data_IF_873533824574
#
_entry.id   IF_873533824574
#
_cell.length_a   1.000
_cell.length_b   1.000
_cell.length_c   1.000
_cell.angle_alpha   90.00
_cell.angle_beta   90.00
_cell.angle_gamma   90.00
#
_symmetry.space_group_name_H-M   'P 1'
#
loop_
_entity.id
_entity.type
_entity.pdbx_description
1 polymer ?
#
# COMPACT_ATOMS: atom_id res chain seq x y z
N UNK A 1 8.70 -22.53 8.22
CA UNK A 1 9.64 -21.85 7.99
C UNK A 1 9.39 -21.07 6.63
N UNK A 2 8.43 -20.14 6.33
CA UNK A 2 8.36 -19.73 5.40
C UNK A 2 7.27 -18.00 5.21
N UNK A 3 7.22 -17.48 6.43
CA UNK A 3 6.41 -16.00 6.52
C UNK A 3 6.40 -15.41 5.67
N UNK A 4 7.54 -14.83 5.08
CA UNK A 4 8.12 -13.64 4.71
C UNK A 4 8.13 -14.01 3.03
N UNK A 5 8.25 -15.33 2.32
CA UNK A 5 8.11 -15.75 1.18
C UNK A 5 6.34 -15.97 0.93
N UNK A 6 5.55 -16.37 1.83
CA UNK A 6 4.15 -16.59 1.51
C UNK A 6 3.41 -15.46 1.58
N UNK A 7 4.29 -14.34 2.78
CA UNK A 7 3.45 -13.16 2.54
C UNK A 7 4.16 -12.18 1.13
N UNK A 8 5.21 -12.44 0.67
CA UNK A 8 5.99 -12.17 -0.78
C UNK A 8 4.71 -12.73 -1.80
N UNK A 9 4.50 -13.88 -2.44
CA UNK A 9 3.10 -14.75 -2.88
C UNK A 9 1.98 -14.01 -2.74
N UNK A 10 1.62 -13.60 -1.37
CA UNK A 10 0.16 -12.91 -1.40
C UNK A 10 0.45 -11.61 -1.66
N UNK A 11 1.36 -10.65 -1.36
CA UNK A 11 1.65 -9.18 -1.83
C UNK A 11 1.36 -9.02 -3.61
N UNK A 12 2.24 -10.04 -4.42
CA UNK A 12 2.33 -10.27 -5.91
C UNK A 12 0.80 -10.53 -6.57
N UNK A 13 0.16 -11.00 -5.65
CA UNK A 13 -1.14 -11.76 -6.19
C UNK A 13 -1.97 -10.55 -5.88
N UNK A 14 -1.54 -10.10 -4.81
CA UNK A 14 -2.67 -8.70 -4.41
C UNK A 14 -2.35 -7.43 -5.24
N UNK A 15 -1.61 -6.90 -5.54
CA UNK A 15 -1.19 -5.74 -6.90
C UNK A 15 -2.01 -6.35 -8.10
N UNK A 16 -1.52 -7.68 -8.60
CA UNK A 16 -2.13 -8.36 -9.98
C UNK A 16 -3.85 -7.75 -9.25
N UNK A 17 -4.50 -8.45 -8.64
CA UNK A 17 -5.79 -8.06 -8.26
C UNK A 17 -6.87 -6.58 -8.31
N UNK A 18 -5.28 -5.84 -7.54
CA UNK A 18 -5.94 -4.80 -7.52
C UNK A 18 -5.70 -4.12 -9.53
N UNK A 19 -4.82 -4.16 -9.79
CA UNK A 19 -4.71 -3.64 -11.35
C UNK A 19 -5.70 -4.29 -12.17
N UNK A 20 -6.00 -5.67 -11.99
CA UNK A 20 -7.84 -5.99 -12.49
C UNK A 20 -8.55 -5.53 -12.10
N UNK A 21 -8.76 -4.93 -10.59
CA UNK A 21 -10.07 -4.39 -10.40
C UNK A 21 -10.08 -2.84 -10.66
N UNK A 22 -9.39 -2.16 -11.50
CA UNK A 22 -8.81 -0.83 -11.94
C UNK A 22 -8.28 0.11 -11.13
N UNK A 23 -7.49 -0.56 -9.87
CA UNK A 23 -6.65 0.09 -8.57
C UNK A 23 -5.55 -0.02 -9.01
N UNK A 24 -4.72 1.54 -9.03
CA UNK A 24 -3.19 1.58 -9.08
C UNK A 24 -2.60 0.70 -8.13
N UNK A 25 -1.64 -0.36 -8.33
CA UNK A 25 -0.93 -1.63 -7.97
C UNK A 25 0.26 -1.18 -7.35
N UNK A 26 0.72 0.42 -7.53
CA UNK A 26 1.55 1.18 -6.59
C UNK A 26 1.06 1.66 -5.36
N UNK A 27 -0.31 1.82 -5.16
CA UNK A 27 -0.69 1.87 -4.03
C UNK A 27 -0.34 0.54 -2.68
N UNK A 28 0.36 -0.28 -3.09
CA UNK A 28 0.53 -1.41 -2.24
C UNK A 28 2.26 -1.95 -2.57
N UNK A 29 2.82 -1.70 -1.50
CA UNK A 29 4.29 -2.15 -1.53
C UNK A 29 4.56 -3.36 -0.64
N UNK A 30 5.94 -3.89 -0.85
CA UNK A 30 6.17 -4.44 0.48
C UNK A 30 8.05 -4.64 0.13
N UNK A 31 8.28 -4.40 1.45
CA UNK A 31 9.73 -3.98 1.79
C UNK A 31 10.41 -5.32 2.86
N UNK A 32 11.58 -5.49 2.83
CA UNK A 32 11.84 -5.97 4.12
C UNK A 32 12.98 -5.57 4.72
N UNK A 33 12.71 -5.19 5.59
CA UNK A 33 13.87 -4.02 6.37
C UNK A 33 14.37 -4.78 8.23
N UNK A 34 15.21 -4.61 8.24
CA UNK A 34 16.01 -5.83 9.58
C UNK A 34 15.55 -4.51 10.85
N UNK A 35 15.58 -4.91 12.17
CA UNK A 35 15.72 -4.22 13.26
C UNK A 35 16.96 -3.35 12.77
N UNK A 36 17.98 -3.41 12.59
CA UNK A 36 19.27 -2.26 12.06
C UNK A 36 19.20 -1.41 10.91
N UNK A 37 17.87 -1.57 9.98
CA UNK A 37 18.17 -0.53 9.03
C UNK A 37 17.31 0.48 9.41
N UNK A 38 16.78 1.28 10.74
CA UNK A 38 16.04 2.15 10.36
C UNK A 38 16.07 3.19 9.59
N UNK A 39 17.60 3.51 9.23
CA UNK A 39 17.54 4.64 8.36
C UNK A 39 16.68 4.73 6.92
N UNK A 40 17.08 3.41 6.58
CA UNK A 40 16.61 2.89 5.03
C UNK A 40 14.81 2.26 5.39
N UNK A 41 14.41 2.01 6.42
CA UNK A 41 12.56 2.18 6.75
C UNK A 41 12.33 3.61 6.89
N UNK A 42 12.78 4.67 7.26
CA UNK A 42 12.88 5.91 7.08
C UNK A 42 12.42 6.47 5.77
N UNK A 43 13.57 6.15 5.00
CA UNK A 43 13.69 6.46 3.58
C UNK A 43 12.81 5.77 2.43
N UNK A 44 12.14 4.89 3.22
CA UNK A 44 11.23 3.77 1.98
C UNK A 44 10.06 4.59 2.70
N UNK A 45 9.63 4.38 4.36
CA UNK A 45 7.97 5.30 4.10
C UNK A 45 8.12 6.73 3.65
N UNK A 46 9.21 7.79 3.44
CA UNK A 46 9.21 8.92 2.73
C UNK A 46 8.79 8.91 1.27
N UNK A 47 9.47 8.06 0.72
CA UNK A 47 9.25 8.19 -0.84
C UNK A 47 7.90 6.76 -1.15
N UNK A 48 7.50 6.21 -0.43
CA UNK A 48 6.21 5.38 -0.35
C UNK A 48 5.01 6.61 -0.21
N UNK A 49 5.22 7.25 0.84
CA UNK A 49 4.02 8.50 0.88
C UNK A 49 3.69 9.36 -0.40
N UNK A 50 5.26 9.74 -0.85
CA UNK A 50 5.51 11.05 -1.69
C UNK A 50 4.88 10.18 -3.21
N UNK A 51 4.92 8.87 -3.17
CA UNK A 51 4.43 7.79 -4.47
C UNK A 51 2.88 7.85 -4.23
N UNK A 52 2.10 7.48 -2.89
CA UNK A 52 1.05 8.22 -3.10
C UNK A 52 -0.04 9.56 -3.07
N UNK A 53 1.14 10.31 -2.47
CA UNK A 53 0.75 11.92 -2.86
C UNK A 53 0.54 12.05 -4.25
N UNK A 54 1.48 11.62 -5.21
CA UNK A 54 1.31 11.60 -6.39
C UNK A 54 0.35 10.81 -7.11
N UNK A 55 -0.48 9.90 -6.87
CA UNK A 55 -1.56 8.94 -7.06
C UNK A 55 -2.60 10.13 -6.44
N UNK A 56 -2.39 10.57 -5.95
CA UNK A 56 -3.71 11.16 -5.43
C UNK A 56 -4.68 10.29 -4.05
N UNK A 57 -5.46 10.75 -3.82
CA UNK A 57 -6.78 9.84 -3.29
C UNK A 57 -7.03 9.00 -3.86
N UNK A 58 -7.29 7.74 -3.13
CA UNK A 58 -8.17 6.44 -3.45
C UNK A 58 -9.59 7.01 -3.99
N UNK A 59 -9.49 6.22 -4.99
CA UNK A 59 -11.01 5.41 -5.56
C UNK A 59 -11.99 5.14 -4.60
N UNK A 60 -11.27 4.38 -3.69
CA UNK A 60 -12.30 3.28 -3.17
C UNK A 60 -12.97 4.75 -1.73
N UNK A 61 -12.03 5.88 -1.81
CA UNK A 61 -12.81 6.48 -0.39
C UNK A 61 -13.85 7.39 -0.89
N UNK A 62 -14.46 7.54 -2.00
CA UNK A 62 -15.63 8.38 -2.07
C UNK A 62 -17.30 8.31 -1.71
N UNK A 63 -17.02 6.64 -1.15
CA UNK A 63 -18.71 6.62 -0.91
C UNK A 63 -18.50 6.76 0.73
N UNK A 64 -17.52 7.13 1.20
CA UNK A 64 -17.45 7.32 2.78
C UNK A 64 -18.15 8.89 2.75
N UNK A 65 -18.50 9.71 2.23
CA UNK A 65 -18.71 11.17 2.37
C UNK A 65 -19.83 11.81 2.37
N UNK A 66 -20.70 10.76 2.49
CA UNK A 66 -22.46 11.14 2.65
C UNK A 66 -23.31 10.48 3.80
N UNK A 67 -22.82 9.41 4.45
CA UNK A 67 -23.69 9.09 5.96
C UNK A 67 -23.07 9.54 7.29
N UNK A 68 -21.73 9.98 7.31
CA UNK A 68 -21.15 10.67 8.46
C UNK A 68 -21.68 11.78 8.76
N UNK A 69 -22.22 12.91 8.18
CA UNK A 69 -22.87 14.35 8.46
C UNK A 69 -24.09 14.21 9.01
N UNK A 70 -24.60 12.97 9.46
CA UNK A 70 -25.96 13.41 9.94
C UNK A 70 -26.80 12.71 11.74
N UNK A 71 -24.89 12.60 12.47
CA UNK A 71 -25.23 12.66 13.47
C UNK A 71 -24.59 14.12 14.17
#
# INVERSE_FOLDING_TARGET
MYGNVSAEKRVTFMRQLMEFSGLEADRLRARWVSSAEAPEFRAEITDFVQTLKKLGPSPLGQSVSSEDQAA
#
